data_IF_475101378498
#
_entry.id   IF_475101378498
#
_cell.length_a   1.000
_cell.length_b   1.000
_cell.length_c   1.000
_cell.angle_alpha   90.00
_cell.angle_beta   90.00
_cell.angle_gamma   90.00
#
_symmetry.space_group_name_H-M   'P 1'
#
loop_
_entity.id
_entity.type
_entity.pdbx_description
1 polymer ?
#
# COMPACT_ATOMS: atom_id res chain seq x y z
N UNK A 1 -16.09 -0.94 -4.85
CA UNK A 1 -16.59 -1.90 -3.51
C UNK A 1 -15.90 -2.90 -2.87
N UNK A 2 -14.90 -3.41 -3.02
CA UNK A 2 -14.42 -4.44 -2.89
C UNK A 2 -12.93 -4.13 -1.70
N UNK A 3 -12.46 -2.94 -2.17
CA UNK A 3 -11.25 -2.08 -1.62
C UNK A 3 -12.21 -1.26 -0.29
N UNK A 4 -13.09 -0.38 -0.42
CA UNK A 4 -14.29 -0.24 0.49
C UNK A 4 -14.38 -1.44 1.69
N UNK A 5 -14.74 -2.19 1.69
CA UNK A 5 -14.91 -3.75 2.08
C UNK A 5 -13.61 -4.09 2.59
N UNK A 6 -12.64 -4.13 2.08
CA UNK A 6 -11.32 -4.69 2.72
C UNK A 6 -10.83 -3.68 3.61
N UNK A 7 -10.71 -2.25 3.58
CA UNK A 7 -10.30 -1.13 4.00
C UNK A 7 -11.33 -0.97 5.74
N UNK A 8 -12.55 -1.13 5.59
CA UNK A 8 -13.38 -1.20 6.96
C UNK A 8 -12.93 -2.15 7.29
N UNK A 9 -12.57 -3.56 6.86
CA UNK A 9 -12.60 -4.52 7.78
C UNK A 9 -11.01 -4.37 8.50
N UNK A 10 -9.89 -4.10 7.47
CA UNK A 10 -8.80 -3.49 8.25
C UNK A 10 -8.77 -2.15 9.26
N UNK A 11 -9.97 -1.39 9.10
CA UNK A 11 -9.92 -0.64 10.13
C UNK A 11 -10.28 -0.81 11.51
N UNK A 12 -11.19 -1.68 11.58
CA UNK A 12 -11.60 -2.56 12.74
C UNK A 12 -10.62 -3.54 13.33
N UNK A 13 -10.43 -4.28 12.33
CA UNK A 13 -9.82 -4.97 12.81
C UNK A 13 -8.03 -4.58 13.48
N UNK A 14 -7.32 -4.15 12.56
CA UNK A 14 -5.75 -3.41 13.19
C UNK A 14 -5.43 -3.22 14.49
N UNK A 15 -6.12 -2.63 14.89
CA UNK A 15 -5.97 -1.82 16.31
C UNK A 15 -5.93 -3.30 17.12
N UNK A 16 -6.86 -3.68 17.46
CA UNK A 16 -7.13 -5.30 18.07
C UNK A 16 -5.98 -6.02 17.51
N UNK A 17 -5.83 -6.59 16.53
CA UNK A 17 -4.18 -7.21 15.87
C UNK A 17 -3.16 -6.69 16.25
N UNK A 18 -2.67 -5.47 16.22
CA UNK A 18 -1.62 -4.76 16.76
C UNK A 18 -1.25 -4.94 18.27
N UNK A 19 -2.68 -5.13 18.92
CA UNK A 19 -2.36 -4.98 20.21
C UNK A 19 -2.12 -6.04 20.91
N UNK A 20 -2.93 -7.33 20.20
CA UNK A 20 -2.22 -8.94 20.27
C UNK A 20 -1.15 -8.95 20.03
N UNK A 21 -0.17 -8.74 18.86
CA UNK A 21 0.81 -8.90 18.14
C UNK A 21 2.18 -8.20 19.32
N UNK A 22 1.69 -7.01 19.41
CA UNK A 22 2.79 -6.77 20.27
C UNK A 22 2.73 -6.87 21.66
N UNK A 23 1.58 -7.45 22.37
CA UNK A 23 1.93 -8.21 23.66
C UNK A 23 2.42 -9.86 23.56
N UNK A 24 2.23 -10.27 22.24
CA UNK A 24 2.20 -11.95 22.03
C UNK A 24 3.40 -11.96 21.70
N UNK A 25 4.60 -10.75 21.13
CA UNK A 25 5.71 -11.17 20.54
C UNK A 25 5.93 -11.57 19.19
N UNK A 26 4.60 -11.83 18.38
CA UNK A 26 4.41 -12.47 17.13
C UNK A 26 3.92 -12.07 15.90
N UNK A 27 4.25 -10.42 15.77
CA UNK A 27 4.53 -9.73 15.05
C UNK A 27 4.67 -10.47 13.71
N UNK A 28 6.17 -11.08 13.36
CA UNK A 28 6.67 -11.74 12.35
C UNK A 28 5.84 -13.37 12.25
N UNK A 29 4.81 -13.70 13.25
CA UNK A 29 4.19 -14.43 12.74
C UNK A 29 2.10 -13.92 12.01
N UNK A 30 2.57 -13.18 12.62
CA UNK A 30 0.77 -12.28 11.85
C UNK A 30 1.30 -11.82 10.73
N UNK A 31 2.53 -10.95 10.12
CA UNK A 31 3.20 -10.46 9.14
C UNK A 31 3.13 -12.46 7.89
N UNK A 32 3.39 -13.36 8.25
CA UNK A 32 3.34 -14.19 7.57
C UNK A 32 2.06 -14.64 7.23
N UNK A 33 1.37 -14.74 8.24
CA UNK A 33 0.13 -15.29 8.14
C UNK A 33 -0.90 -14.24 6.68
N UNK A 34 -0.84 -13.07 7.10
CA UNK A 34 -1.37 -12.05 6.11
C UNK A 34 -0.56 -11.33 5.05
N UNK A 35 0.92 -11.80 4.72
CA UNK A 35 1.27 -12.15 3.31
C UNK A 35 0.96 -13.34 2.70
N UNK A 36 0.69 -14.50 3.42
CA UNK A 36 0.71 -15.52 2.87
C UNK A 36 -1.14 -15.33 2.04
N UNK A 37 -1.75 -15.13 2.93
CA UNK A 37 -3.02 -14.94 2.65
C UNK A 37 -2.69 -13.95 1.70
N UNK A 38 -2.36 -13.12 1.44
CA UNK A 38 -2.35 -12.16 -0.13
C UNK A 38 -1.76 -13.56 -1.32
N UNK A 39 -0.65 -13.95 -0.78
CA UNK A 39 -0.21 -14.78 -1.96
C UNK A 39 -0.89 -15.76 -3.00
N UNK A 40 -2.15 -16.31 -1.85
CA UNK A 40 -3.01 -17.81 -2.12
C UNK A 40 -4.23 -16.91 -2.59
N UNK A 41 -4.23 -15.85 -2.10
CA UNK A 41 -5.67 -15.27 -3.11
C UNK A 41 -5.66 -14.84 -4.30
N UNK A 42 -4.16 -14.07 -4.62
CA UNK A 42 -3.81 -13.93 -5.41
C UNK A 42 -3.65 -14.83 -6.66
N UNK A 43 -3.02 -15.51 -6.19
CA UNK A 43 -2.59 -17.11 -7.11
C UNK A 43 -3.98 -17.76 -7.50
N UNK A 44 -5.02 -17.97 -6.86
CA UNK A 44 -6.71 -17.85 -6.85
C UNK A 44 -7.20 -17.42 -7.70
N UNK A 45 -6.86 -16.28 -7.98
CA UNK A 45 -6.89 -15.71 -9.09
C UNK A 45 -7.38 -16.25 -10.95
N UNK A 46 -6.32 -17.03 -10.82
CA UNK A 46 -6.37 -17.69 -11.55
C UNK A 46 -7.19 -18.58 -12.74
N UNK A 47 -8.26 -18.75 -11.14
CA UNK A 47 -9.39 -19.71 -11.64
C UNK A 47 -10.38 -18.66 -12.33
N UNK A 48 -10.59 -17.45 -11.84
CA UNK A 48 -11.89 -16.94 -12.20
C UNK A 48 -11.60 -16.89 -13.89
N UNK A 49 -13.05 -17.09 -14.19
CA UNK A 49 -13.17 -16.99 -15.48
C UNK A 49 -14.32 -15.77 -15.83
N UNK A 50 -14.55 -15.73 -17.15
CA UNK A 50 -15.77 -14.52 -17.30
C UNK A 50 -16.58 -15.11 -16.95
N UNK A 51 -17.49 -13.67 -16.30
CA UNK A 51 -18.61 -14.38 -16.03
C UNK A 51 -18.62 -13.89 -14.21
N UNK A 52 -17.78 -14.88 -13.32
CA UNK A 52 -17.36 -15.33 -12.07
C UNK A 52 -16.85 -14.10 -11.13
N UNK A 53 -17.46 -12.84 -11.14
CA UNK A 53 -17.45 -11.37 -10.51
C UNK A 53 -17.51 -11.63 -9.49
N UNK A 54 -18.22 -12.39 -8.49
CA UNK A 54 -18.82 -12.85 -6.77
C UNK A 54 -17.36 -13.04 -6.57
N UNK A 55 -16.61 -14.02 -7.40
CA UNK A 55 -15.74 -15.10 -6.60
C UNK A 55 -14.21 -14.43 -6.87
N UNK A 56 -14.29 -13.47 -8.27
CA UNK A 56 -12.65 -12.91 -8.53
C UNK A 56 -13.27 -11.46 -6.94
N UNK A 57 -13.87 -10.78 -7.15
CA UNK A 57 -14.36 -10.05 -6.15
C UNK A 57 -13.93 -10.47 -4.34
N UNK A 58 -14.50 -11.45 -4.01
CA UNK A 58 -14.14 -12.29 -3.04
C UNK A 58 -12.31 -12.49 -2.63
N UNK A 59 -11.58 -13.40 -3.76
CA UNK A 59 -10.95 -13.64 -3.69
C UNK A 59 -9.87 -12.10 -3.60
N UNK A 60 -10.09 -11.04 -4.40
CA UNK A 60 -9.60 -9.54 -4.57
C UNK A 60 -9.54 -8.89 -3.05
N UNK A 61 -10.86 -9.18 -2.35
CA UNK A 61 -10.97 -8.76 -1.00
C UNK A 61 -10.24 -9.24 -0.28
N UNK A 62 -9.79 -10.68 -0.21
CA UNK A 62 -9.11 -11.50 0.76
C UNK A 62 -7.96 -11.26 0.78
N UNK A 63 -7.05 -10.71 -0.76
CA UNK A 63 -5.91 -10.54 -0.74
C UNK A 63 -5.77 -9.00 -0.36
N UNK A 64 -6.30 -8.34 -0.67
CA UNK A 64 -6.38 -6.56 -0.26
C UNK A 64 -6.48 -6.63 1.14
N UNK A 65 -7.31 -7.28 1.89
CA UNK A 65 -6.90 -7.62 3.61
C UNK A 65 -5.84 -8.23 3.94
N UNK A 66 -5.22 -8.67 3.13
CA UNK A 66 -3.81 -9.87 3.46
C UNK A 66 -2.52 -8.56 3.75
N UNK A 67 -2.78 -7.73 2.04
CA UNK A 67 -1.74 -7.12 2.50
C UNK A 67 -2.06 -5.43 3.13
N UNK A 68 -2.94 -5.00 3.36
CA UNK A 68 -3.35 -3.82 4.28
C UNK A 68 -3.00 -4.32 5.79
N UNK A 69 -2.77 -5.59 5.97
CA UNK A 69 -3.40 -6.22 7.59
C UNK A 69 -1.40 -6.04 7.51
N UNK A 70 -0.85 -6.88 6.67
CA UNK A 70 0.52 -6.72 6.60
C UNK A 70 1.11 -5.97 6.55
N UNK A 71 0.87 -5.12 6.15
CA UNK A 71 1.19 -3.54 6.05
C UNK A 71 1.24 -2.77 7.45
N UNK A 72 0.61 -2.97 8.08
CA UNK A 72 0.33 -2.57 9.54
C UNK A 72 1.41 -3.66 10.42
N UNK A 73 2.00 -4.31 10.25
CA UNK A 73 2.82 -5.59 11.17
C UNK A 73 4.11 -5.07 10.71
N UNK A 74 4.28 -4.87 9.59
CA UNK A 74 5.43 -4.51 8.08
C UNK A 74 5.88 -3.13 9.21
N UNK A 75 4.76 -1.99 9.20
CA UNK A 75 5.65 -0.97 9.43
C UNK A 75 5.67 -0.46 10.68
N UNK A 76 5.11 -1.63 11.84
CA UNK A 76 5.42 -2.07 13.08
C UNK A 76 6.88 -2.40 13.75
N UNK A 77 7.23 -3.82 12.84
CA UNK A 77 8.59 -4.12 12.53
C UNK A 77 9.63 -2.86 12.52
N UNK A 78 9.34 -1.89 11.65
CA UNK A 78 10.38 -0.88 11.57
C UNK A 78 11.30 -0.54 12.28
N UNK A 79 10.50 -0.04 13.50
CA UNK A 79 11.43 1.08 14.37
C UNK A 79 12.47 0.16 15.50
N UNK A 80 11.84 -1.48 15.18
CA UNK A 80 13.10 -2.73 16.04
C UNK A 80 14.09 -2.69 14.92
N UNK A 81 14.20 -2.66 13.56
CA UNK A 81 15.29 -2.38 13.11
C UNK A 81 16.03 -1.33 12.57
N UNK A 82 15.26 -0.08 12.58
CA UNK A 82 16.43 1.39 12.48
C UNK A 82 16.12 1.90 13.48
N UNK A 83 17.26 3.03 13.87
CA UNK A 83 17.03 3.87 14.76
C UNK A 83 16.31 5.16 14.46
N UNK A 84 16.14 6.09 15.76
CA UNK A 84 14.88 6.99 15.13
C UNK A 84 15.74 7.76 13.73
N UNK A 85 16.75 8.05 14.01
CA UNK A 85 17.54 9.17 13.01
C UNK A 85 17.37 8.32 11.33
N UNK A 86 17.77 6.95 12.08
CA UNK A 86 17.88 6.20 10.16
C UNK A 86 16.47 5.82 9.91
N UNK A 87 15.13 5.96 10.38
CA UNK A 87 13.96 5.60 10.24
C UNK A 87 13.37 6.01 9.04
N UNK A 88 13.63 7.21 8.54
CA UNK A 88 13.46 8.05 6.94
C UNK A 88 13.98 7.22 6.37
N UNK A 89 15.15 7.18 6.42
CA UNK A 89 16.32 6.73 5.55
C UNK A 89 15.72 5.21 4.79
N UNK A 90 15.38 4.36 5.95
CA UNK A 90 15.33 2.81 5.64
C UNK A 90 13.68 2.68 5.50
N UNK A 91 13.06 3.61 5.62
CA UNK A 91 11.85 3.42 5.44
C UNK A 91 11.91 3.71 3.52
N UNK A 92 12.24 5.03 3.02
CA UNK A 92 12.45 5.46 2.15
C UNK A 92 12.85 4.10 1.17
N UNK A 93 13.94 3.76 1.80
CA UNK A 93 15.08 2.60 0.79
C UNK A 93 13.96 1.53 0.64
N UNK A 94 13.24 1.21 1.34
CA UNK A 94 12.07 0.01 1.47
C UNK A 94 11.26 0.25 0.32
N UNK A 95 10.39 1.41 0.70
CA UNK A 95 9.69 2.71 -0.42
C UNK A 95 9.68 1.93 -2.06
N UNK A 96 11.54 2.30 -1.87
CA UNK A 96 12.20 2.23 -3.71
C UNK A 96 12.43 1.40 -4.08
N UNK A 97 12.96 0.12 -3.29
CA UNK A 97 13.12 -1.25 -3.20
C UNK A 97 12.00 -2.24 -3.83
N UNK A 98 10.75 -1.99 -2.82
CA UNK A 98 9.49 -2.12 -3.39
C UNK A 98 8.82 -1.96 -4.18
N UNK A 99 8.71 -0.51 -4.75
CA UNK A 99 8.15 0.39 -6.36
C UNK A 99 8.82 -0.66 -7.12
N UNK A 100 10.75 -0.37 -7.41
CA UNK A 100 11.51 -1.06 -8.60
C UNK A 100 11.04 -2.83 -8.42
N UNK A 101 10.90 -3.33 -7.31
CA UNK A 101 10.31 -4.71 -7.77
C UNK A 101 8.88 -5.23 -7.95
N UNK A 102 8.16 -4.35 -7.28
CA UNK A 102 6.58 -4.00 -8.52
C UNK A 102 6.93 -3.90 -9.95
N UNK A 103 7.95 -2.86 -10.70
CA UNK A 103 7.82 -2.71 -11.57
C UNK A 103 8.81 -3.78 -12.34
N UNK A 104 9.87 -4.45 -12.03
CA UNK A 104 10.20 -5.82 -12.62
C UNK A 104 9.27 -6.48 -12.53
N UNK A 105 8.51 -6.77 -11.54
CA UNK A 105 7.40 -7.90 -12.07
C UNK A 105 6.38 -7.63 -13.13
N UNK A 106 6.08 -6.33 -13.14
CA UNK A 106 5.25 -5.67 -14.53
C UNK A 106 6.09 -5.94 -15.96
N UNK A 107 7.31 -5.86 -15.78
CA UNK A 107 7.97 -5.74 -16.92
C UNK A 107 8.45 -7.00 -17.46
N UNK A 108 8.47 -7.89 -16.67
CA UNK A 108 8.44 -9.65 -16.95
C UNK A 108 7.77 -10.06 -17.62
N UNK A 109 6.74 -9.46 -17.04
CA UNK A 109 4.37 -10.36 -17.53
C UNK A 109 4.54 -9.42 -18.60
N UNK A 110 4.63 -8.47 -18.88
CA UNK A 110 4.59 -7.53 -20.10
C UNK A 110 4.62 -8.29 -21.59
N UNK A 111 5.79 -8.73 -21.91
CA UNK A 111 5.90 -9.29 -22.93
C UNK A 111 5.04 -10.35 -23.11
N UNK A 112 4.97 -11.45 -21.93
CA UNK A 112 4.25 -12.42 -22.52
C UNK A 112 3.10 -12.08 -22.57
N UNK A 113 2.23 -10.95 -22.26
CA UNK A 113 0.85 -10.49 -22.34
C UNK A 113 0.74 -10.05 -23.66
N UNK A 114 1.51 -9.23 -23.96
CA UNK A 114 1.86 -8.37 -25.77
C UNK A 114 1.83 -9.54 -26.50
N UNK A 115 3.01 -10.52 -26.62
CA UNK A 115 3.32 -12.18 -28.05
C UNK A 115 2.10 -12.91 -27.05
N UNK A 116 1.83 -13.25 -25.85
CA UNK A 116 1.01 -14.62 -26.27
C UNK A 116 -0.80 -13.64 -26.27
N UNK A 117 -1.41 -13.35 -26.68
CA UNK A 117 -2.51 -12.80 -26.73
C UNK A 117 -3.80 -14.25 -25.68
N UNK A 118 -4.62 -13.55 -25.36
CA UNK A 118 -5.23 -14.70 -24.47
C UNK A 118 -5.51 -14.39 -23.15
N UNK A 119 -6.69 -14.84 -22.08
CA UNK A 119 -7.19 -14.90 -21.08
C UNK A 119 -6.81 -15.78 -19.88
N UNK A 120 -5.55 -16.67 -20.47
CA UNK A 120 -4.79 -17.34 -20.29
C UNK A 120 -4.04 -17.02 -19.84
N UNK A 121 -3.22 -15.75 -20.43
CA UNK A 121 -1.50 -15.79 -20.28
C UNK A 121 -1.93 -14.11 -19.28
N UNK A 122 -3.42 -13.82 -18.89
CA UNK A 122 -3.14 -12.08 -17.91
C UNK A 122 -3.66 -13.63 -16.60
N UNK A 123 -4.09 -14.77 -16.77
CA UNK A 123 -4.64 -15.68 -15.50
C UNK A 123 -3.28 -15.77 -15.36
N UNK A 124 -2.24 -16.26 -16.11
CA UNK A 124 -0.80 -17.18 -15.51
C UNK A 124 0.08 -15.98 -14.84
N UNK A 125 -0.62 -14.63 -14.69
CA UNK A 125 0.14 -12.94 -14.45
C UNK A 125 -0.34 -13.13 -13.08
N UNK A 126 -1.25 -13.54 -12.33
CA UNK A 126 -1.81 -14.12 -11.09
C UNK A 126 -0.97 -14.61 -10.40
N UNK A 127 -0.62 -16.11 -11.17
CA UNK A 127 0.12 -17.31 -10.08
C UNK A 127 1.65 -16.26 -10.44
N UNK A 128 2.11 -15.93 -11.36
CA UNK A 128 3.63 -15.21 -11.43
C UNK A 128 3.47 -14.25 -9.94
N UNK A 129 2.47 -13.06 -9.95
CA UNK A 129 2.90 -12.29 -9.30
C UNK A 129 2.77 -12.98 -7.93
N UNK A 130 1.76 -13.53 -7.67
CA UNK A 130 2.00 -14.63 -6.47
C UNK A 130 2.88 -15.46 -6.02
N UNK A 131 3.64 -15.72 -6.64
CA UNK A 131 4.97 -16.64 -6.40
C UNK A 131 6.43 -15.38 -6.15
N UNK A 132 6.28 -14.59 -7.21
CA UNK A 132 7.22 -13.58 -7.02
C UNK A 132 7.37 -12.59 -5.68
N UNK A 133 5.78 -12.56 -5.34
CA UNK A 133 5.99 -12.04 -3.98
C UNK A 133 6.36 -12.31 -2.62
N UNK A 134 5.70 -14.14 -2.98
CA UNK A 134 6.00 -15.00 -1.91
C UNK A 134 7.70 -14.89 -2.08
N UNK A 135 8.26 -15.14 -3.10
CA UNK A 135 9.76 -15.41 -2.81
C UNK A 135 10.03 -13.77 -2.32
N UNK A 136 9.99 -13.05 -2.82
CA UNK A 136 10.23 -11.68 -1.77
C UNK A 136 10.04 -11.48 -0.63
N UNK A 137 8.93 -12.31 0.10
CA UNK A 137 9.68 -12.00 1.25
C UNK A 137 10.03 -12.90 1.85
N UNK A 138 10.48 -14.08 1.46
CA UNK A 138 11.69 -15.28 1.95
C UNK A 138 12.57 -14.29 2.78
N UNK A 139 13.40 -13.52 2.49
CA UNK A 139 14.34 -12.83 2.89
C UNK A 139 14.17 -12.17 3.76
N UNK A 140 12.83 -11.41 4.82
CA UNK A 140 12.47 -10.99 5.69
C UNK A 140 12.12 -12.17 6.73
N UNK A 141 11.94 -13.60 6.43
CA UNK A 141 11.14 -14.44 7.38
C UNK A 141 12.14 -15.24 7.60
N UNK A 142 13.70 -15.29 6.91
CA UNK A 142 14.68 -16.03 7.09
C UNK A 142 15.43 -15.04 8.12
N UNK A 143 15.71 -14.01 7.79
CA UNK A 143 16.60 -13.11 8.28
C UNK A 143 16.42 -12.47 9.36
N UNK A 144 14.79 -11.86 9.72
CA UNK A 144 14.64 -11.07 10.48
C UNK A 144 14.42 -11.56 11.82
N UNK A 145 14.73 -11.76 12.90
CA UNK A 145 14.88 -12.35 14.05
C UNK A 145 13.97 -11.45 15.30
N UNK A 146 13.02 -11.86 15.58
CA UNK A 146 12.18 -10.63 16.55
C UNK A 146 12.43 -10.62 17.42
N UNK A 147 12.99 -9.51 18.07
CA UNK A 147 13.51 -9.06 19.51
C UNK A 147 12.23 -9.14 20.85
N UNK A 148 11.46 -8.74 20.64
CA UNK A 148 10.33 -8.63 21.23
C UNK A 148 10.16 -9.63 22.40
N UNK A 149 10.46 -9.59 23.39
CA UNK A 149 9.63 -10.65 24.62
C UNK A 149 8.18 -10.40 24.71
N UNK A 150 7.64 -11.92 24.97
CA UNK A 150 5.71 -11.72 25.54
C UNK A 150 6.38 -10.90 26.80
N UNK A 151 5.31 -9.99 27.23
CA UNK A 151 4.73 -9.19 28.36
C UNK A 151 3.28 -9.94 28.89
N UNK A 152 4.40 -10.34 30.25
CA UNK A 152 3.43 -11.35 31.41
C UNK A 152 1.76 -10.08 31.01
N UNK A 153 0.54 -10.87 30.83
CA UNK A 153 -0.77 -10.66 31.30
C UNK A 153 -1.45 -10.32 32.33
N UNK A 154 -1.17 -9.28 32.67
CA UNK A 154 -1.73 -8.64 34.30
C UNK A 154 -3.38 -9.18 34.69
N UNK A 155 -3.11 -9.60 36.07
CA UNK A 155 -3.69 -10.71 36.34
C UNK A 155 -5.59 -10.57 36.41
N UNK A 156 -6.40 -11.07 35.44
CA UNK A 156 -7.52 -11.25 35.27
C UNK A 156 -7.94 -9.98 33.48
N UNK A 157 -6.65 -9.58 32.62
CA UNK A 157 -7.24 -9.25 31.95
C UNK A 157 -6.86 -10.24 30.33
N UNK A 158 -7.75 -10.20 29.34
CA UNK A 158 -7.58 -10.85 28.31
C UNK A 158 -6.80 -10.21 27.19
N UNK A 159 -6.03 -10.22 26.50
CA UNK A 159 -5.69 -9.72 25.14
C UNK A 159 -6.30 -8.52 24.63
N UNK A 160 -7.20 -9.13 24.35
CA UNK A 160 -8.44 -7.89 23.66
C UNK A 160 -9.03 -6.76 24.94
N UNK A 161 -8.90 -7.08 25.99
CA UNK A 161 -9.52 -5.73 27.23
C UNK A 161 -8.48 -5.30 27.71
N UNK A 162 -6.65 -5.66 27.33
CA UNK A 162 -5.88 -4.64 27.65
C UNK A 162 -5.76 -4.02 26.28
N UNK A 163 -5.47 -4.68 25.02
CA UNK A 163 -5.74 -3.60 24.11
C UNK A 163 -6.76 -2.35 23.68
N UNK A 164 -8.01 -3.16 23.80
CA UNK A 164 -8.94 -1.50 23.84
C UNK A 164 -8.53 -0.71 24.93
N UNK A 165 -8.28 -0.81 25.82
CA UNK A 165 -8.70 -0.41 27.34
C UNK A 165 -7.38 1.02 27.37
N UNK A 166 -5.95 0.20 26.50
CA UNK A 166 -4.67 0.99 26.29
C UNK A 166 -5.14 2.39 24.94
N UNK A 167 -5.95 1.72 23.61
CA UNK A 167 -5.93 2.28 22.73
C UNK A 167 -7.27 3.57 23.19
N UNK A 168 -8.43 3.21 24.21
CA UNK A 168 -8.99 4.31 24.68
C UNK A 168 -8.18 5.28 25.46
N UNK A 169 -7.09 4.93 26.27
CA UNK A 169 -6.50 5.59 27.13
C UNK A 169 -5.94 6.21 26.22
N UNK A 170 -4.59 6.19 25.36
CA UNK A 170 -4.12 6.75 23.88
C UNK A 170 -5.16 8.08 23.71
N UNK A 171 -6.71 7.15 23.10
CA UNK A 171 -7.39 8.28 22.35
C UNK A 171 -7.58 9.34 23.43
N UNK A 172 -7.74 9.19 24.56
CA UNK A 172 -8.25 10.06 25.73
C UNK A 172 -6.81 11.25 25.82
N UNK A 173 -6.24 10.80 25.69
CA UNK A 173 -4.63 11.36 25.97
C UNK A 173 -4.29 12.55 24.79
N UNK A 174 -4.93 11.85 23.42
CA UNK A 174 -4.70 12.56 22.16
C UNK A 174 -5.44 13.78 22.53
N UNK A 175 -7.09 13.80 22.76
CA UNK A 175 -7.76 15.40 23.01
C UNK A 175 -6.93 16.22 23.95
N UNK A 176 -5.71 16.20 24.37
CA UNK A 176 -5.08 17.39 25.01
C UNK A 176 -4.27 17.98 23.55
N UNK A 177 -4.07 17.05 22.31
CA UNK A 177 -3.16 17.41 21.77
C UNK A 177 -3.88 17.87 20.45
N UNK A 178 -4.38 19.08 20.38
CA UNK A 178 -5.62 19.84 19.41
C UNK A 178 -4.37 19.83 17.62
N UNK A 179 -3.49 20.53 17.98
CA UNK A 179 -2.88 20.57 16.50
C UNK A 179 -2.43 19.19 16.13
N UNK A 180 -1.76 17.58 16.81
CA UNK A 180 -1.83 16.95 16.58
C UNK A 180 -3.51 15.96 16.44
N UNK A 181 -4.66 16.65 16.46
CA UNK A 181 -5.91 15.62 16.24
C UNK A 181 -6.00 16.62 14.40
N UNK A 182 -5.67 17.74 14.54
CA UNK A 182 -5.58 18.86 13.24
C UNK A 182 -5.21 18.10 12.16
N UNK A 183 -4.10 18.03 12.54
CA UNK A 183 -2.99 16.88 11.44
C UNK A 183 -3.37 15.77 11.10
N UNK A 184 -3.62 14.58 12.04
CA UNK A 184 -4.44 13.33 12.01
C UNK A 184 -5.59 13.64 10.89
N UNK A 185 -6.56 14.52 10.95
CA UNK A 185 -7.53 14.64 10.13
C UNK A 185 -7.29 14.86 8.54
N UNK A 186 -6.14 16.42 8.50
CA UNK A 186 -5.66 16.49 7.66
C UNK A 186 -5.27 15.36 6.72
N UNK A 187 -4.23 14.68 7.33
CA UNK A 187 -3.39 13.44 6.55
C UNK A 187 -4.86 12.44 6.24
N UNK A 188 -5.33 12.33 7.04
CA UNK A 188 -6.76 11.17 6.75
C UNK A 188 -7.26 11.71 5.41
N UNK A 189 -7.87 13.26 5.46
CA UNK A 189 -8.56 13.47 3.79
C UNK A 189 -7.34 13.30 2.89
N UNK A 190 -5.96 14.41 2.80
CA UNK A 190 -5.24 13.71 2.14
C UNK A 190 -4.89 12.24 1.51
N UNK A 191 -4.41 11.56 2.05
CA UNK A 191 -4.05 10.34 2.24
C UNK A 191 -4.90 9.79 1.46
N UNK A 192 -6.42 9.66 2.03
CA UNK A 192 -7.56 9.13 1.04
C UNK A 192 -8.01 9.46 0.10
N UNK A 193 -7.57 10.98 -0.66
CA UNK A 193 -7.93 11.13 -1.68
C UNK A 193 -6.52 11.05 -2.56
N UNK A 194 -5.32 10.70 -2.42
CA UNK A 194 -4.15 10.57 -2.85
C UNK A 194 -4.42 8.51 -3.04
N UNK A 195 -4.87 7.81 -2.53
CA UNK A 195 -4.85 6.43 -2.56
C UNK A 195 -6.45 6.39 -3.67
N UNK A 196 -7.28 7.03 -3.49
CA UNK A 196 -8.60 6.91 -4.48
C UNK A 196 -8.26 7.26 -5.56
N UNK A 197 -7.77 8.43 -6.10
CA UNK A 197 -7.06 8.64 -7.17
C UNK A 197 -6.02 7.46 -7.82
N UNK A 198 -5.13 6.72 -7.21
CA UNK A 198 -4.16 5.51 -7.42
C UNK A 198 -4.76 4.19 -8.03
N UNK A 199 -5.89 3.80 -6.75
CA UNK A 199 -6.91 3.27 -7.11
C UNK A 199 -7.63 3.02 -7.94
N UNK A 200 -8.34 3.78 -8.10
CA UNK A 200 -9.33 4.10 -9.24
C UNK A 200 -8.52 4.80 -10.74
N UNK A 201 -7.29 4.85 -11.19
CA UNK A 201 -6.53 5.28 -12.15
C UNK A 201 -6.60 4.44 -13.18
N UNK A 202 -6.18 3.03 -12.86
CA UNK A 202 -6.19 1.93 -14.01
C UNK A 202 -7.67 1.78 -14.81
N UNK A 203 -8.90 2.07 -13.45
CA UNK A 203 -10.19 1.86 -14.15
C UNK A 203 -10.71 3.35 -15.04
N UNK A 204 -10.57 4.21 -14.37
CA UNK A 204 -10.17 5.57 -15.25
C UNK A 204 -10.13 5.14 -16.53
N UNK A 205 -8.73 5.01 -16.89
CA UNK A 205 -8.06 4.84 -17.74
C UNK A 205 -8.98 3.69 -18.97
N UNK A 206 -8.89 2.76 -18.21
CA UNK A 206 -9.98 1.37 -18.68
C UNK A 206 -11.07 2.22 -19.17
N UNK A 207 -12.15 2.89 -18.44
CA UNK A 207 -13.57 3.17 -18.84
C UNK A 207 -13.44 4.54 -19.50
N UNK A 208 -13.23 5.23 -19.55
CA UNK A 208 -13.16 6.60 -19.85
C UNK A 208 -12.17 6.88 -20.91
N UNK A 209 -11.21 6.23 -21.16
CA UNK A 209 -10.34 6.24 -22.32
C UNK A 209 -9.99 5.21 -23.08
N UNK A 210 -10.65 4.17 -22.74
CA UNK A 210 -10.39 2.65 -23.38
C UNK A 210 -9.69 2.00 -23.46
N UNK A 211 -8.74 2.02 -22.36
CA UNK A 211 -7.37 1.59 -22.20
C UNK A 211 -7.44 -0.03 -22.35
N UNK A 212 -6.67 -0.70 -23.59
CA UNK A 212 -6.46 -2.00 -23.15
C UNK A 212 -5.46 -2.30 -21.91
N UNK A 213 -5.28 -3.65 -21.80
CA UNK A 213 -4.42 -4.06 -20.70
C UNK A 213 -3.12 -3.78 -21.31
N UNK A 214 -2.44 -4.04 -22.29
CA UNK A 214 -0.79 -3.48 -22.56
C UNK A 214 -1.31 -1.75 -21.71
N UNK A 215 -1.71 -1.13 -22.34
CA UNK A 215 -1.80 -0.01 -22.00
C UNK A 215 -2.09 0.48 -20.44
N UNK A 216 -2.67 -0.62 -19.61
CA UNK A 216 -2.80 0.29 -18.38
C UNK A 216 -1.93 -0.84 -17.71
N UNK A 217 -0.95 -1.56 -18.26
CA UNK A 217 0.88 -2.12 -17.30
C UNK A 217 1.40 -0.94 -17.94
N UNK A 218 0.98 -0.36 -18.94
CA UNK A 218 2.68 0.65 -19.24
C UNK A 218 2.42 2.02 -18.39
N UNK A 219 1.02 1.75 -18.11
CA UNK A 219 0.77 3.26 -17.53
C UNK A 219 1.15 3.27 -16.19
N UNK A 220 0.90 1.99 -15.82
CA UNK A 220 1.31 1.47 -14.38
C UNK A 220 2.60 1.73 -14.08
N UNK A 221 3.67 1.10 -14.88
CA UNK A 221 4.99 1.12 -15.10
C UNK A 221 5.11 2.71 -15.15
N UNK A 222 4.67 3.78 -15.77
CA UNK A 222 4.73 5.47 -15.54
C UNK A 222 4.95 5.78 -14.58
N UNK A 223 3.47 5.57 -13.72
CA UNK A 223 3.71 5.75 -12.53
C UNK A 223 4.18 5.70 -11.38
N UNK A 224 4.60 3.91 -11.30
CA UNK A 224 5.47 3.68 -10.27
C UNK A 224 6.88 4.36 -10.54
N UNK A 225 7.20 4.32 -11.64
CA UNK A 225 8.74 5.32 -12.12
C UNK A 225 8.68 6.48 -11.57
N UNK A 226 8.05 7.63 -12.17
CA UNK A 226 7.54 8.47 -11.34
C UNK A 226 7.41 8.74 -10.58
N UNK A 227 6.84 7.56 -9.64
CA UNK A 227 7.06 7.84 -7.92
C UNK A 227 7.97 7.58 -7.35
N UNK A 228 8.92 6.48 -7.80
CA UNK A 228 10.39 6.49 -7.31
C UNK A 228 10.97 8.10 -7.61
N UNK A 229 10.99 8.33 -8.69
CA UNK A 229 11.44 9.96 -8.63
C UNK A 229 11.06 10.36 -7.94
N UNK A 230 9.41 10.97 -7.65
CA UNK A 230 9.10 11.58 -6.70
C UNK A 230 9.38 11.45 -5.18
N UNK A 231 10.13 10.36 -4.89
CA UNK A 231 10.48 9.99 -3.92
C UNK A 231 11.66 10.46 -3.42
N UNK A 232 12.64 10.30 -3.95
CA UNK A 232 13.80 11.22 -4.17
C UNK A 232 13.91 12.55 -4.15
N UNK A 233 13.40 13.10 -4.70
CA UNK A 233 13.00 14.39 -5.25
C UNK A 233 12.53 15.19 -4.11
N UNK A 234 11.38 14.21 -3.43
CA UNK A 234 10.35 15.20 -2.03
C UNK A 234 11.19 14.89 -0.90
N UNK A 235 12.24 14.05 -0.49
CA UNK A 235 13.72 14.09 0.26
C UNK A 235 14.56 14.48 0.29
N UNK A 236 14.56 14.53 -1.17
CA UNK A 236 15.90 16.12 -1.08
C UNK A 236 15.18 17.59 -1.16
N UNK A 237 14.02 17.63 -1.32
CA UNK A 237 13.47 18.94 -1.05
C UNK A 237 13.29 19.44 0.48
N UNK A 238 12.60 18.05 0.86
CA UNK A 238 12.23 18.05 2.50
C UNK A 238 13.58 18.41 3.33
N UNK A 239 14.62 17.94 2.59
CA UNK A 239 15.83 18.11 3.67
C UNK A 239 16.20 19.63 3.77
N UNK A 240 16.04 20.30 2.21
CA UNK A 240 16.56 21.63 2.27
C UNK A 240 15.53 22.94 2.66
N UNK A 241 14.06 22.47 2.41
CA UNK A 241 13.07 23.47 2.36
C UNK A 241 12.29 23.26 3.64
N UNK A 242 12.24 21.99 4.01
CA UNK A 242 11.54 21.27 5.32
C UNK A 242 10.44 20.72 4.50
N UNK A 243 10.38 19.27 5.55
CA UNK A 243 8.73 18.80 4.75
C UNK A 243 7.97 19.06 4.94
N UNK A 244 7.57 19.91 5.76
CA UNK A 244 6.24 20.65 5.61
C UNK A 244 5.60 21.26 4.49
N UNK A 245 6.77 21.73 3.36
CA UNK A 245 6.41 22.83 2.35
C UNK A 245 6.51 21.75 1.34
N UNK A 246 7.09 20.77 1.18
CA UNK A 246 7.60 19.91 -0.01
C UNK A 246 6.10 18.72 0.19
N UNK A 247 5.36 18.55 1.38
CA UNK A 247 3.82 17.84 1.77
C UNK A 247 2.89 18.93 1.28
N UNK A 248 3.05 19.92 1.83
CA UNK A 248 1.63 21.60 0.57
C UNK A 248 1.94 20.96 -0.76
N UNK A 249 2.88 21.25 -1.36
CA UNK A 249 3.58 21.38 -2.63
C UNK A 249 3.40 20.43 -3.76
N UNK A 250 3.12 19.15 -2.79
CA UNK A 250 3.13 17.62 -3.67
C UNK A 250 1.12 17.32 -3.61
N UNK A 251 0.70 17.40 -2.34
CA UNK A 251 -0.84 17.65 -2.45
C UNK A 251 -1.36 18.94 -3.14
N UNK A 252 -0.51 20.39 -3.45
CA UNK A 252 -1.15 21.52 -4.51
C UNK A 252 -1.47 20.53 -5.89
N UNK A 253 -0.25 20.18 -6.10
CA UNK A 253 -0.11 19.53 -7.35
C UNK A 253 -0.93 18.02 -7.37
N UNK A 254 -1.22 17.56 -6.42
CA UNK A 254 -2.34 16.41 -6.93
C UNK A 254 -3.46 16.71 -6.89
N UNK A 255 -3.95 17.99 -6.76
CA UNK A 255 -5.09 18.63 -6.62
C UNK A 255 -5.38 19.26 -8.26
N UNK A 256 -4.03 19.76 -8.72
CA UNK A 256 -3.99 20.32 -10.05
C UNK A 256 -4.05 19.05 -11.01
N UNK A 257 -3.85 17.83 -10.39
CA UNK A 257 -3.57 16.99 -11.79
C UNK A 257 -5.05 16.11 -12.20
N UNK A 258 -5.87 16.07 -10.59
CA UNK A 258 -6.99 15.92 -10.41
C UNK A 258 -7.65 16.71 -11.58
N UNK A 259 -7.92 18.30 -11.43
CA UNK A 259 -8.58 18.90 -12.09
C UNK A 259 -8.09 18.98 -13.50
N UNK A 260 -6.90 18.76 -13.63
CA UNK A 260 -6.81 18.61 -15.27
C UNK A 260 -6.99 17.59 -15.88
N UNK A 261 -7.62 16.02 -14.94
CA UNK A 261 -7.80 15.26 -15.72
C UNK A 261 -9.35 15.24 -16.42
N UNK A 262 -9.78 16.37 -15.70
CA UNK A 262 -11.43 16.43 -15.63
C UNK A 262 -11.87 17.21 -16.87
N UNK A 263 -10.40 17.71 -17.71
CA UNK A 263 -10.98 18.55 -19.00
C UNK A 263 -9.65 17.59 -19.97
N UNK A 264 -9.11 17.08 -19.90
CA UNK A 264 -8.32 15.94 -20.38
C UNK A 264 -9.26 14.60 -21.11
N UNK A 265 -9.39 14.75 -23.20
CA UNK A 265 -10.14 14.03 -23.44
C UNK A 265 -8.86 12.80 -24.12
N UNK A 266 -7.81 13.30 -24.56
CA UNK A 266 -6.57 12.54 -25.13
C UNK A 266 -6.16 11.44 -24.13
N UNK A 267 -5.77 10.24 -24.57
CA UNK A 267 -4.74 9.11 -24.07
C UNK A 267 -3.22 9.53 -23.57
N UNK A 268 -2.90 10.05 -24.37
CA UNK A 268 -1.75 10.84 -24.09
C UNK A 268 -1.75 11.40 -22.65
N UNK A 269 -2.83 12.85 -22.75
CA UNK A 269 -3.07 13.91 -21.86
C UNK A 269 -3.02 12.67 -20.44
N UNK A 270 -3.53 11.47 -20.10
CA UNK A 270 -3.96 10.75 -19.23
C UNK A 270 -2.76 10.13 -18.55
N UNK A 271 -2.28 9.63 -19.61
CA UNK A 271 -0.37 8.97 -19.03
C UNK A 271 0.43 10.24 -18.85
N UNK A 272 0.22 11.24 -19.09
CA UNK A 272 1.38 12.57 -18.43
C UNK A 272 1.15 12.68 -16.93
N UNK A 273 -0.64 12.90 -17.17
CA UNK A 273 -1.10 13.02 -15.42
C UNK A 273 -1.20 11.93 -14.91
N UNK A 274 -1.02 10.37 -15.16
CA UNK A 274 -0.57 9.28 -14.31
C UNK A 274 1.25 10.04 -13.54
N UNK A 275 1.58 10.46 -14.65
CA UNK A 275 3.26 10.33 -14.63
C UNK A 275 3.15 11.72 -13.68
N UNK A 276 1.97 12.27 -13.22
CA UNK A 276 2.03 13.93 -12.49
C UNK A 276 1.92 13.11 -11.05
N UNK A 277 0.73 12.32 -11.20
CA UNK A 277 0.16 11.53 -10.14
C UNK A 277 0.70 10.81 -9.04
N UNK A 278 1.87 10.17 -9.86
CA UNK A 278 2.56 9.00 -9.05
C UNK A 278 3.93 9.97 -8.71
N UNK A 279 4.58 10.91 -9.27
CA UNK A 279 5.24 11.94 -8.48
C UNK A 279 5.01 13.13 -7.93
N UNK A 280 3.38 13.12 -7.46
CA UNK A 280 2.81 13.69 -6.39
C UNK A 280 2.75 13.14 -5.11
N UNK A 281 2.60 11.23 -5.45
CA UNK A 281 2.32 10.54 -4.49
C UNK A 281 2.89 10.36 -3.28
N UNK A 282 4.20 10.07 -3.58
CA UNK A 282 5.73 9.70 -2.69
C UNK A 282 6.07 10.96 -2.49
N UNK A 283 6.21 12.17 -2.75
CA UNK A 283 7.20 13.50 -2.02
C UNK A 283 5.48 13.87 -1.04
N UNK A 284 4.88 13.10 -1.21
CA UNK A 284 3.99 12.93 0.66
C UNK A 284 4.25 11.80 1.50
N UNK A 285 4.81 11.21 0.90
CA UNK A 285 5.36 9.95 1.73
C UNK A 285 6.65 9.78 2.93
N UNK A 286 7.14 10.45 1.83
CA UNK A 286 8.88 10.46 2.56
C UNK A 286 9.24 11.92 3.53
#
# INVERSE_FOLDING_TARGET
>A
IAVGIAMLFVAITAPVLGAIADFSASKKKFLLFYSASTWVFTGLLFFVQRGDIFIGMLFFILAEIGYRSGQVFYNSILPEIATPDELGRVSGNGWAIGSAGGILCLIIILPFIVIFDGALVVRLSFIFTAIYFAISTIPLFLWFKEKAEPQPLPSGENYLTIGFKRIIRTMRSVRQYREFLKFIVAFLIYNDGILMALNFAAIIGAVLFGMEETQLIIFMIIVQITSIAGAFLGGFFGDRVGYKFALVASVIMMIGVVIWMMFTRSLLGFFVIGGFAGFALTAVQS
#
